data_IF_635324322549
#
_entry.id   IF_635324322549
#
_cell.length_a   1.000
_cell.length_b   1.000
_cell.length_c   1.000
_cell.angle_alpha   90.00
_cell.angle_beta   90.00
_cell.angle_gamma   90.00
#
_symmetry.space_group_name_H-M   'P 1'
#
loop_
_entity.id
_entity.type
_entity.pdbx_description
1 polymer ?
#
# COMPACT_ATOMS: atom_id res chain seq x y z
N UNK A 1 -0.65 12.66 -17.09
CA UNK A 1 0.34 11.49 -16.45
C UNK A 1 -0.25 9.88 -16.41
N UNK A 2 0.03 9.35 -17.55
CA UNK A 2 -0.26 7.96 -17.98
C UNK A 2 -0.02 6.98 -16.45
N UNK A 3 -1.13 6.47 -16.19
CA UNK A 3 -1.37 5.68 -15.02
C UNK A 3 -1.43 4.19 -14.89
N UNK A 4 -0.06 3.87 -16.02
CA UNK A 4 0.04 2.31 -16.11
C UNK A 4 1.04 1.71 -15.28
N UNK A 5 1.09 0.98 -14.17
CA UNK A 5 1.65 0.40 -13.65
C UNK A 5 2.90 -0.18 -13.78
N UNK A 6 2.63 -1.25 -14.93
CA UNK A 6 3.34 -1.84 -15.73
C UNK A 6 4.67 -1.39 -17.05
N UNK A 7 4.22 0.14 -17.50
CA UNK A 7 4.65 0.91 -18.01
C UNK A 7 5.99 1.96 -17.46
N UNK A 8 5.35 2.18 -15.34
CA UNK A 8 6.30 2.92 -14.76
C UNK A 8 7.28 1.76 -14.15
N UNK A 9 6.62 0.51 -14.03
CA UNK A 9 8.23 -0.65 -13.69
C UNK A 9 8.97 -0.88 -14.61
N UNK A 10 8.76 -0.56 -16.17
CA UNK A 10 9.79 -0.48 -17.07
C UNK A 10 10.87 0.51 -16.64
N UNK A 11 10.37 1.54 -16.09
CA UNK A 11 11.20 2.80 -16.07
C UNK A 11 12.35 2.71 -14.40
N UNK A 12 11.51 2.69 -13.38
CA UNK A 12 12.23 2.22 -12.23
C UNK A 12 11.37 1.27 -11.18
N UNK A 13 11.83 1.15 -10.14
CA UNK A 13 11.57 0.66 -9.27
C UNK A 13 10.72 1.43 -8.42
N UNK A 14 9.08 0.78 -8.57
CA UNK A 14 7.97 1.66 -7.94
C UNK A 14 7.83 1.69 -5.72
N UNK A 15 7.83 3.12 -5.77
CA UNK A 15 8.27 3.47 -4.53
C UNK A 15 7.06 3.41 -3.64
N UNK A 16 6.33 2.59 -3.00
CA UNK A 16 4.97 2.82 -2.36
C UNK A 16 5.26 3.41 -0.86
N UNK A 17 4.76 4.74 -0.50
CA UNK A 17 4.94 5.01 0.62
C UNK A 17 3.41 4.78 1.39
N UNK A 18 3.97 3.62 2.83
CA UNK A 18 2.90 3.26 3.24
C UNK A 18 2.50 4.23 4.61
N UNK A 19 0.92 4.38 4.14
CA UNK A 19 0.12 5.62 5.29
C UNK A 19 1.11 6.99 5.09
N UNK A 20 1.56 6.91 3.67
CA UNK A 20 2.25 8.25 3.94
C UNK A 20 3.75 8.33 4.67
N UNK A 21 4.39 9.32 4.44
CA UNK A 21 5.63 10.02 5.66
C UNK A 21 5.05 10.42 6.31
N UNK A 22 5.21 9.44 7.48
CA UNK A 22 5.20 9.92 8.76
C UNK A 22 6.35 10.41 9.55
N UNK A 23 6.03 11.13 10.62
CA UNK A 23 7.14 11.38 11.91
C UNK A 23 7.21 12.57 12.62
N UNK A 24 7.56 12.45 13.72
CA UNK A 24 7.45 13.68 14.66
C UNK A 24 6.19 14.17 15.18
N UNK A 25 5.90 15.28 14.49
CA UNK A 25 4.17 15.55 14.99
C UNK A 25 3.72 15.08 13.90
N UNK A 26 3.60 14.36 12.64
CA UNK A 26 3.37 14.21 11.61
C UNK A 26 2.18 13.17 11.36
N UNK A 27 1.07 12.74 12.10
CA UNK A 27 0.57 11.40 11.70
C UNK A 27 0.47 10.57 10.40
N UNK A 28 0.45 8.86 10.52
CA UNK A 28 0.23 8.82 9.38
C UNK A 28 -1.05 8.70 9.00
N UNK A 29 -1.49 8.57 7.64
CA UNK A 29 -3.00 8.73 6.83
C UNK A 29 -3.53 9.78 7.20
N UNK A 30 -2.79 10.77 7.15
CA UNK A 30 -3.42 12.14 6.95
C UNK A 30 -2.76 13.00 5.65
N UNK A 31 -2.86 14.16 5.30
CA UNK A 31 -3.12 14.71 3.94
C UNK A 31 -1.55 15.29 4.19
N UNK A 32 -1.02 15.93 5.49
CA UNK A 32 0.53 16.05 5.36
C UNK A 32 1.17 14.97 5.13
N UNK A 33 1.20 13.83 5.91
CA UNK A 33 1.72 12.37 5.56
C UNK A 33 2.06 12.53 4.22
N UNK A 34 1.06 12.23 3.63
CA UNK A 34 1.01 12.02 1.73
C UNK A 34 1.87 13.02 0.87
N UNK A 35 1.63 14.31 1.71
CA UNK A 35 1.93 15.30 0.77
C UNK A 35 3.72 15.17 0.91
N UNK A 36 4.18 14.85 1.96
CA UNK A 36 5.41 14.89 2.07
C UNK A 36 6.20 13.25 1.58
N UNK A 37 5.59 12.34 1.45
CA UNK A 37 5.55 11.38 0.64
C UNK A 37 5.89 11.24 -0.65
N UNK A 38 5.06 12.49 -1.46
CA UNK A 38 5.20 12.53 -2.57
C UNK A 38 6.54 13.46 -2.49
N UNK A 39 6.43 14.38 -1.99
CA UNK A 39 7.87 15.21 -2.03
C UNK A 39 9.20 14.88 -1.71
N UNK A 40 8.82 12.93 -0.86
CA UNK A 40 10.30 12.38 -0.79
C UNK A 40 10.46 11.54 -2.16
N UNK A 41 9.72 11.87 -3.16
CA UNK A 41 9.52 11.20 -4.47
C UNK A 41 9.07 9.74 -4.51
N UNK A 42 7.62 9.30 -3.74
CA UNK A 42 7.13 8.05 -3.76
C UNK A 42 6.12 8.21 -5.03
N UNK A 43 6.35 7.27 -5.70
CA UNK A 43 5.67 6.94 -6.93
C UNK A 43 4.04 6.49 -6.36
N UNK A 44 3.98 6.02 -5.30
CA UNK A 44 2.51 5.62 -4.96
C UNK A 44 2.48 5.60 -3.33
N UNK A 45 0.61 6.21 -3.33
CA UNK A 45 0.52 6.31 -1.51
C UNK A 45 -0.37 4.95 -1.24
N UNK A 46 0.27 4.37 -0.19
CA UNK A 46 -0.92 3.42 -0.01
C UNK A 46 -1.97 3.89 1.46
N UNK A 47 -2.94 3.35 1.49
CA UNK A 47 -3.95 4.30 2.01
C UNK A 47 -5.02 3.37 3.22
N UNK A 48 -5.12 3.76 3.97
CA UNK A 48 -6.12 2.45 4.69
C UNK A 48 -7.42 3.21 4.98
N UNK A 49 -8.54 2.85 4.62
CA UNK A 49 -9.87 2.82 4.47
C UNK A 49 -10.60 2.57 5.65
N UNK A 50 -11.53 3.54 6.09
CA UNK A 50 -12.67 2.94 6.92
C UNK A 50 -13.47 3.53 6.73
N UNK A 51 -15.00 3.24 7.57
CA UNK A 51 -16.48 3.44 7.08
C UNK A 51 -17.03 3.82 8.28
N UNK A 52 -17.54 4.64 8.21
CA UNK A 52 -18.10 5.55 9.68
C UNK A 52 -19.75 4.74 9.61
N UNK A 53 -20.53 4.88 10.95
CA UNK A 53 -22.08 4.07 11.02
C UNK A 53 -22.83 4.85 9.99
N UNK A 54 -22.91 5.92 9.42
CA UNK A 54 -23.55 7.00 8.26
C UNK A 54 -23.01 6.56 6.70
N UNK A 55 -22.12 5.66 7.09
CA UNK A 55 -21.68 5.22 5.82
C UNK A 55 -20.83 6.39 4.63
N UNK A 56 -19.94 7.28 5.49
CA UNK A 56 -19.07 7.75 4.86
C UNK A 56 -17.42 7.37 5.29
N UNK A 57 -16.51 7.09 3.74
CA UNK A 57 -15.39 6.92 3.74
C UNK A 57 -14.00 7.64 4.39
N UNK A 58 -13.01 7.43 5.04
CA UNK A 58 -12.45 8.10 5.76
C UNK A 58 -10.54 7.23 5.83
N UNK A 59 -10.04 7.60 6.47
CA UNK A 59 -8.20 7.14 6.15
C UNK A 59 -8.22 7.20 7.83
N UNK A 60 -8.17 5.74 7.81
CA UNK A 60 -7.47 5.51 9.33
C UNK A 60 -7.62 3.93 9.51
N UNK A 61 -6.19 3.48 9.95
CA UNK A 61 -6.68 1.52 10.20
C UNK A 61 -7.50 1.11 10.91
N UNK A 62 -8.10 0.73 11.20
CA UNK A 62 -9.06 0.06 11.99
C UNK A 62 -8.15 -0.54 13.09
N UNK A 63 -8.94 -0.48 14.10
CA UNK A 63 -8.38 -0.93 15.49
C UNK A 63 -7.24 -0.23 15.80
N UNK A 64 -6.46 1.09 15.32
CA UNK A 64 -5.46 1.89 15.74
C UNK A 64 -6.09 3.25 16.81
N UNK A 65 -7.34 3.08 17.43
CA UNK A 65 -8.03 4.44 17.59
C UNK A 65 -6.55 4.64 18.75
N UNK A 66 -6.75 3.63 20.17
CA UNK A 66 -6.43 3.95 20.77
C UNK A 66 -4.74 4.53 21.05
N UNK A 67 -3.94 3.61 19.76
CA UNK A 67 -2.59 4.42 19.86
C UNK A 67 -2.64 5.72 18.77
N UNK A 68 -3.56 6.11 18.01
CA UNK A 68 -3.32 7.07 16.88
C UNK A 68 -4.21 8.52 17.61
N UNK A 69 -5.13 7.86 18.26
CA UNK A 69 -6.33 9.43 18.89
C UNK A 69 -6.34 9.45 20.31
N UNK A 70 -5.18 8.50 21.22
CA UNK A 70 -5.16 8.14 22.78
C UNK A 70 -7.27 7.44 23.06
N UNK A 71 -8.20 6.90 22.80
CA UNK A 71 -9.38 7.22 22.59
C UNK A 71 -9.64 5.64 22.56
N UNK A 72 -10.10 4.53 23.50
CA UNK A 72 -10.88 3.48 23.55
C UNK A 72 -12.29 3.49 22.94
N UNK A 73 -12.19 3.94 21.55
CA UNK A 73 -13.42 4.03 20.71
C UNK A 73 -13.40 3.08 19.28
N UNK A 74 -14.92 3.10 18.66
CA UNK A 74 -14.07 2.72 17.47
C UNK A 74 -14.97 3.42 16.45
N UNK A 75 -14.13 4.33 15.82
CA UNK A 75 -14.77 5.03 14.66
C UNK A 75 -15.80 4.52 13.56
N UNK A 76 -15.49 3.60 13.20
CA UNK A 76 -16.59 2.75 12.66
C UNK A 76 -18.27 2.64 13.00
N UNK A 77 -17.98 2.67 14.64
CA UNK A 77 -19.46 2.87 15.39
C UNK A 77 -19.75 4.61 15.45
N UNK A 78 -19.03 5.53 14.31
CA UNK A 78 -19.17 6.82 14.61
C UNK A 78 -19.95 7.72 13.60
N UNK A 79 -21.14 8.30 13.83
CA UNK A 79 -21.41 9.61 12.28
C UNK A 79 -19.75 9.99 12.18
N UNK A 80 -19.33 10.37 10.94
CA UNK A 80 -18.72 11.19 10.26
C UNK A 80 -18.69 12.76 10.74
N UNK A 81 -19.61 13.31 11.54
CA UNK A 81 -20.24 14.45 12.08
C UNK A 81 -18.86 14.60 13.55
N UNK A 82 -19.13 13.58 13.98
CA UNK A 82 -18.43 13.13 14.90
C UNK A 82 -16.90 12.78 15.36
N UNK A 83 -16.86 11.80 13.94
CA UNK A 83 -15.28 11.92 13.08
C UNK A 83 -14.27 12.70 12.98
N UNK A 84 -14.96 13.91 12.17
CA UNK A 84 -14.34 15.05 12.15
C UNK A 84 -13.83 16.04 13.12
N UNK A 85 -14.18 15.66 14.17
CA UNK A 85 -13.85 16.54 15.76
C UNK A 85 -12.49 15.69 16.10
N UNK A 86 -12.48 14.70 15.89
CA UNK A 86 -10.84 14.00 16.38
C UNK A 86 -9.67 14.97 15.38
N UNK A 87 -8.45 14.42 16.64
CA UNK A 87 -7.50 15.14 16.03
C UNK A 87 -6.58 13.58 16.52
N UNK A 88 -5.51 13.26 16.26
CA UNK A 88 -4.61 12.47 16.08
C UNK A 88 -3.52 12.85 16.78
N UNK A 89 -2.75 11.98 17.57
CA UNK A 89 -2.11 12.50 19.00
C UNK A 89 -0.44 12.34 18.02
N UNK A 90 0.66 12.51 17.98
CA UNK A 90 1.87 11.97 18.03
C UNK A 90 2.73 11.18 18.50
N UNK A 91 3.46 10.89 18.56
CA UNK A 91 4.05 9.64 19.65
C UNK A 91 4.62 9.95 20.92
N UNK A 92 4.44 11.16 21.20
CA UNK A 92 4.23 11.82 22.76
C UNK A 92 3.50 11.28 23.51
N UNK A 93 2.01 10.99 22.85
CA UNK A 93 0.56 11.32 22.90
C UNK A 93 0.13 12.93 22.91
N UNK A 94 1.01 13.53 22.28
CA UNK A 94 0.57 14.60 22.53
C UNK A 94 -0.51 15.29 21.04
N UNK A 95 -1.66 15.61 21.74
CA UNK A 95 -2.67 16.37 20.57
C UNK A 95 -1.44 17.27 19.32
N UNK A 96 -2.55 16.34 18.10
CA UNK A 96 -1.64 17.42 17.09
C UNK A 96 -2.81 18.47 16.08
N UNK A 97 -2.60 18.87 15.55
CA UNK A 97 -3.78 20.04 14.33
C UNK A 97 -4.13 18.93 13.74
N UNK A 98 -4.15 17.72 13.38
CA UNK A 98 -4.02 17.21 12.20
C UNK A 98 -5.62 16.05 12.72
N UNK A 99 -6.62 16.18 11.99
CA UNK A 99 -7.51 15.80 11.73
C UNK A 99 -8.03 14.39 10.74
N UNK A 100 -8.80 13.77 11.34
CA UNK A 100 -9.10 12.30 10.37
C UNK A 100 -9.75 13.03 8.76
N UNK A 101 -9.10 12.59 7.46
CA UNK A 101 -9.17 13.27 5.84
C UNK A 101 -10.45 12.03 6.01
N UNK A 102 -11.53 12.61 5.10
CA UNK A 102 -11.94 12.11 4.05
C UNK A 102 -11.74 11.23 2.99
N UNK A 103 -12.25 10.30 2.41
CA UNK A 103 -11.30 9.31 1.37
C UNK A 103 -12.02 10.30 -0.44
N UNK A 104 -13.17 10.99 -0.06
CA UNK A 104 -13.64 12.08 -1.19
C UNK A 104 -12.16 13.32 -1.11
N UNK A 105 -12.28 13.92 -0.02
CA UNK A 105 -11.12 15.01 0.16
C UNK A 105 -9.43 14.76 -0.57
N UNK A 106 -9.18 13.27 0.11
CA UNK A 106 -8.34 12.51 -0.10
C UNK A 106 -8.07 12.71 -1.73
N UNK A 107 -8.67 11.76 -2.33
CA UNK A 107 -8.92 11.73 -3.86
C UNK A 107 -9.15 12.72 -4.88
N UNK A 108 -9.71 14.01 -4.39
CA UNK A 108 -9.92 15.28 -4.96
C UNK A 108 -8.47 16.33 -4.82
N UNK A 109 -7.29 15.91 -3.82
CA UNK A 109 -6.58 16.44 -3.76
C UNK A 109 -5.36 15.37 -4.31
N UNK A 110 -5.10 14.17 -4.63
CA UNK A 110 -4.04 13.08 -5.17
C UNK A 110 -4.68 12.78 -6.81
N UNK A 111 -5.94 13.58 -7.30
CA UNK A 111 -6.30 12.96 -8.59
C UNK A 111 -5.06 13.19 -9.59
N UNK A 112 -4.38 12.76 -10.67
CA UNK A 112 -3.32 13.02 -11.58
C UNK A 112 -2.08 12.88 -10.81
N UNK A 113 -1.86 12.62 -9.48
CA UNK A 113 -0.71 13.24 -8.92
C UNK A 113 0.33 11.70 -9.18
N UNK A 114 0.10 10.51 -8.52
CA UNK A 114 0.61 9.63 -8.24
C UNK A 114 -0.71 8.16 -8.19
N UNK A 115 0.23 7.24 -7.91
CA UNK A 115 -0.44 6.22 -7.81
C UNK A 115 -0.99 5.96 -6.58
N UNK A 116 -2.19 5.15 -6.11
CA UNK A 116 -2.77 4.81 -4.78
C UNK A 116 -3.29 3.62 -4.43
N UNK A 117 -2.38 3.11 -3.67
CA UNK A 117 -3.18 1.64 -2.96
C UNK A 117 -4.21 2.05 -2.50
N UNK A 118 -5.22 1.03 -2.39
CA UNK A 118 -6.44 0.89 -1.26
C UNK A 118 -6.40 -0.10 -0.52
N UNK A 119 -5.45 0.23 0.86
CA UNK A 119 -5.90 -1.45 1.65
C UNK A 119 -7.46 -1.59 2.45
N UNK A 120 -7.13 -2.09 2.58
CA UNK A 120 -9.17 -2.82 3.45
C UNK A 120 -10.41 -2.10 2.20
N UNK A 121 -9.76 -2.47 1.19
CA UNK A 121 -11.20 -2.35 -0.36
C UNK A 121 -12.27 -3.20 0.27
N UNK A 122 -11.73 -4.40 0.06
CA UNK A 122 -12.80 -5.71 1.11
C UNK A 122 -13.59 -5.53 1.60
N UNK A 123 -13.58 -4.21 2.10
CA UNK A 123 -14.90 -4.01 3.61
C UNK A 123 -15.77 -3.21 3.03
N UNK A 124 -15.64 -2.36 1.95
CA UNK A 124 -16.75 -1.74 1.59
C UNK A 124 -16.48 -1.42 0.06
N UNK A 125 -16.31 -2.56 -0.95
CA UNK A 125 -15.76 -2.52 -2.15
C UNK A 125 -16.73 -1.90 -2.92
N UNK A 126 -18.57 -2.15 -2.73
CA UNK A 126 -18.91 -0.80 -3.75
C UNK A 126 -19.09 0.51 -3.41
N UNK A 127 -19.09 0.90 -2.34
CA UNK A 127 -18.88 2.32 -2.23
C UNK A 127 -17.58 3.21 -2.03
N UNK A 128 -16.54 2.48 -2.04
CA UNK A 128 -14.85 2.55 -2.52
C UNK A 128 -14.59 2.84 -4.27
N UNK A 129 -15.45 1.64 -4.77
CA UNK A 129 -15.70 1.69 -6.04
C UNK A 129 -16.40 2.57 -7.06
N UNK A 130 -17.98 2.92 -5.80
CA UNK A 130 -18.18 4.39 -6.35
C UNK A 130 -17.74 5.57 -6.32
N UNK A 131 -16.97 5.92 -5.26
CA UNK A 131 -15.84 6.90 -4.96
C UNK A 131 -14.79 7.24 -5.90
N UNK A 132 -14.44 6.10 -6.40
CA UNK A 132 -13.12 5.93 -7.24
C UNK A 132 -13.70 6.84 -8.81
N UNK A 133 -14.95 6.16 -9.07
CA UNK A 133 -16.09 6.18 -10.36
C UNK A 133 -16.27 7.50 -10.71
N UNK A 134 -16.79 8.10 -9.15
CA UNK A 134 -17.31 9.36 -9.13
C UNK A 134 -16.19 10.38 -9.35
N UNK A 135 -14.86 10.44 -8.95
CA UNK A 135 -14.01 10.95 -9.25
C UNK A 135 -12.92 10.87 -10.08
N UNK A 136 -13.52 9.96 -11.32
CA UNK A 136 -13.14 9.39 -12.65
C UNK A 136 -11.52 9.00 -12.11
N UNK A 137 -11.00 8.26 -11.68
CA UNK A 137 -9.39 7.66 -10.79
C UNK A 137 -9.32 6.09 -11.08
N UNK A 138 -10.19 5.88 -11.75
CA UNK A 138 -9.91 3.88 -11.85
C UNK A 138 -8.88 3.64 -11.88
N UNK A 139 -8.05 4.57 -13.07
CA UNK A 139 -6.20 4.53 -13.84
C UNK A 139 -5.83 4.15 -12.51
N UNK A 140 -5.60 4.95 -11.61
CA UNK A 140 -4.36 5.50 -10.08
C UNK A 140 -4.90 4.54 -9.40
N UNK A 141 -6.09 3.78 -9.11
CA UNK A 141 -6.21 2.96 -8.38
C UNK A 141 -5.51 1.61 -8.36
N UNK A 142 -4.76 0.83 -7.05
CA UNK A 142 -4.47 -0.01 -6.89
C UNK A 142 -5.24 -0.90 -5.81
N UNK A 143 -6.17 -1.99 -5.95
CA UNK A 143 -6.67 -2.76 -5.09
C UNK A 143 -5.74 -3.78 -4.51
N UNK A 144 -6.19 -4.59 -3.05
CA UNK A 144 -5.22 -5.68 -2.68
C UNK A 144 -6.13 -6.55 -2.02
N UNK A 145 -5.69 -7.58 -1.78
CA UNK A 145 -6.68 -8.18 -1.00
C UNK A 145 -6.24 -9.83 -0.83
N UNK A 146 -5.89 -10.09 0.27
CA UNK A 146 -5.95 -11.87 0.45
C UNK A 146 -6.74 -12.79 -0.55
N UNK A 147 -5.98 -13.69 -1.53
CA UNK A 147 -6.73 -14.38 -1.95
C UNK A 147 -7.80 -15.36 -1.12
N UNK A 148 -9.21 -14.92 -1.60
CA UNK A 148 -10.32 -16.05 -1.34
C UNK A 148 -11.51 -15.61 -2.86
N UNK A 149 -11.82 -16.81 -2.95
CA UNK A 149 -12.87 -16.52 -4.12
C UNK A 149 -14.27 -16.06 -3.55
N UNK A 150 -14.15 -15.88 -2.30
CA UNK A 150 -15.86 -14.84 -1.89
C UNK A 150 -14.76 -13.32 -2.66
N UNK A 151 -14.08 -12.91 -2.06
CA UNK A 151 -13.40 -11.33 -2.55
C UNK A 151 -13.69 -11.50 -4.19
N UNK A 152 -12.54 -12.14 -4.87
CA UNK A 152 -12.32 -12.77 -6.14
C UNK A 152 -13.87 -12.49 -7.27
N UNK A 153 -15.00 -13.06 -6.64
CA UNK A 153 -16.16 -13.08 -7.06
C UNK A 153 -16.39 -11.57 -6.90
N UNK A 154 -16.71 -10.71 -5.66
CA UNK A 154 -17.00 -9.99 -5.23
C UNK A 154 -16.42 -8.60 -6.38
N UNK A 155 -15.16 -8.14 -6.45
CA UNK A 155 -14.15 -8.07 -7.61
C UNK A 155 -14.65 -7.77 -8.70
N UNK A 156 -15.25 -9.15 -9.63
CA UNK A 156 -15.49 -8.88 -10.50
C UNK A 156 -16.95 -8.85 -10.98
N UNK A 157 -17.83 -9.03 -9.52
CA UNK A 157 -18.80 -8.13 -9.97
C UNK A 157 -19.29 -6.82 -9.83
N UNK A 158 -18.30 -6.30 -9.45
CA UNK A 158 -18.16 -4.85 -8.64
C UNK A 158 -17.06 -3.82 -9.27
N UNK A 159 -16.03 -4.46 -9.59
CA UNK A 159 -14.98 -3.49 -10.29
C UNK A 159 -13.95 -4.88 -10.35
N UNK A 160 -14.61 -4.83 -11.87
CA UNK A 160 -13.53 -5.84 -12.83
C UNK A 160 -12.22 -5.16 -13.44
N UNK A 161 -12.30 -3.69 -13.38
CA UNK A 161 -11.57 -2.69 -14.60
C UNK A 161 -10.40 -2.40 -13.32
N UNK A 162 -10.77 -2.37 -12.19
CA UNK A 162 -9.63 -1.80 -11.64
C UNK A 162 -8.53 -3.12 -11.20
N UNK A 163 -7.06 -2.10 -11.55
CA UNK A 163 -5.88 -2.89 -11.12
C UNK A 163 -6.00 -3.92 -9.67
N UNK A 164 -5.62 -4.91 -9.72
CA UNK A 164 -5.50 -6.00 -8.64
C UNK A 164 -4.54 -6.78 -8.24
N UNK A 165 -3.95 -6.74 -7.03
CA UNK A 165 -3.09 -7.67 -6.51
C UNK A 165 -3.41 -8.33 -5.63
N UNK A 166 -3.75 -10.15 -5.53
CA UNK A 166 -3.74 -10.57 -4.50
C UNK A 166 -2.59 -10.39 -3.64
N UNK A 167 -2.72 -10.43 -2.47
CA UNK A 167 -1.97 -10.87 -1.26
C UNK A 167 -1.55 -12.51 -1.08
N UNK A 168 -0.19 -12.84 -1.06
CA UNK A 168 0.38 -14.33 -0.65
C UNK A 168 1.09 -14.37 0.27
N UNK A 169 1.05 -15.67 0.84
CA UNK A 169 2.16 -16.10 1.38
C UNK A 169 2.86 -17.47 1.03
N UNK A 170 4.18 -17.92 1.28
CA UNK A 170 5.25 -18.54 1.12
C UNK A 170 4.97 -18.97 -0.35
N UNK A 171 3.88 -18.95 -1.05
CA UNK A 171 3.47 -19.65 -2.10
C UNK A 171 2.21 -18.83 -2.83
N UNK A 172 2.19 -19.38 -4.20
CA UNK A 172 1.37 -18.41 -5.28
C UNK A 172 0.04 -19.70 -5.81
N UNK A 173 -0.70 -20.13 -5.98
CA UNK A 173 -0.85 -21.44 -6.46
C UNK A 173 -2.38 -21.41 -6.76
N UNK A 174 -2.82 -19.67 -7.09
CA UNK A 174 -4.27 -19.48 -7.79
C UNK A 174 -3.39 -18.76 -9.06
N UNK A 175 -2.41 -18.35 -9.52
CA UNK A 175 -1.68 -17.06 -9.84
C UNK A 175 -2.49 -17.75 -11.59
N UNK A 176 -2.83 -19.09 -12.06
CA UNK A 176 -3.69 -19.68 -13.28
C UNK A 176 -4.89 -19.38 -13.37
N UNK A 177 -5.57 -19.26 -12.00
CA UNK A 177 -6.84 -19.24 -12.00
C UNK A 177 -7.31 -17.60 -12.43
N UNK A 178 -6.43 -16.98 -11.30
CA UNK A 178 -6.32 -15.23 -11.60
C UNK A 178 -6.06 -14.63 -13.12
N UNK A 179 -5.18 -15.58 -13.88
CA UNK A 179 -4.90 -14.72 -15.39
C UNK A 179 -6.05 -15.13 -16.00
N UNK A 180 -7.18 -16.72 -15.13
CA UNK A 180 -8.30 -16.84 -16.26
C UNK A 180 -9.77 -15.80 -15.81
N UNK A 181 -9.41 -15.13 -14.75
CA UNK A 181 -10.86 -15.11 -13.81
C UNK A 181 -11.34 -13.38 -14.37
N UNK A 182 -11.05 -12.92 -15.35
CA UNK A 182 -11.37 -11.77 -16.42
C UNK A 182 -11.04 -10.33 -15.23
N UNK A 183 -10.76 -10.48 -14.54
CA UNK A 183 -10.26 -9.32 -13.34
C UNK A 183 -8.59 -8.36 -13.99
N UNK A 184 -8.93 -7.22 -13.95
CA UNK A 184 -7.50 -6.40 -14.30
C UNK A 184 -6.35 -7.22 -13.10
N UNK A 185 -6.13 -8.36 -13.01
CA UNK A 185 -4.05 -9.33 -12.72
C UNK A 185 -3.66 -8.40 -13.02
N UNK A 186 -2.67 -7.03 -12.17
CA UNK A 186 -1.76 -6.48 -12.73
C UNK A 186 0.10 -7.20 -12.02
N UNK A 187 -0.47 -7.70 -10.95
CA UNK A 187 0.95 -7.81 -9.99
C UNK A 187 0.07 -8.71 -8.76
N UNK A 188 1.49 -9.31 -7.83
CA UNK A 188 0.99 -9.89 -6.63
C UNK A 188 1.85 -9.37 -5.35
N UNK A 189 1.42 -9.46 -4.38
CA UNK A 189 1.98 -8.84 -3.03
C UNK A 189 2.42 -9.91 -2.80
N UNK A 190 3.42 -10.11 -1.89
CA UNK A 190 4.05 -11.33 -1.40
C UNK A 190 4.65 -10.92 0.36
N UNK A 191 4.54 -11.76 0.78
CA UNK A 191 5.09 -12.19 1.90
C UNK A 191 5.62 -13.56 2.29
N UNK A 192 6.40 -13.24 2.98
CA UNK A 192 7.33 -14.66 3.37
C UNK A 192 8.17 -14.62 4.54
N UNK A 193 8.74 -15.71 4.94
CA UNK A 193 9.09 -15.47 6.60
C UNK A 193 10.61 -15.98 6.19
N UNK A 194 11.14 -16.15 5.01
CA UNK A 194 12.69 -16.69 4.95
C UNK A 194 12.86 -16.61 3.08
N UNK A 195 14.03 -16.27 2.46
CA UNK A 195 14.81 -16.57 1.40
C UNK A 195 14.12 -17.72 0.79
N UNK A 196 13.86 -18.96 1.53
CA UNK A 196 13.56 -20.33 0.81
C UNK A 196 12.45 -20.24 0.41
N UNK A 197 11.24 -19.72 0.89
CA UNK A 197 9.66 -19.00 0.42
C UNK A 197 10.28 -19.03 -1.21
N UNK A 198 9.07 -20.14 -1.79
CA UNK A 198 8.64 -20.05 -2.92
C UNK A 198 8.41 -18.74 -4.33
N UNK A 199 7.57 -17.45 -3.05
CA UNK A 199 7.20 -16.32 -3.87
C UNK A 199 8.74 -15.46 -3.28
N UNK A 200 9.85 -15.53 -2.73
CA UNK A 200 11.17 -15.37 -2.56
C UNK A 200 11.92 -15.57 -3.70
N UNK A 201 11.95 -16.87 -4.31
CA UNK A 201 13.01 -16.86 -5.37
C UNK A 201 12.97 -16.20 -6.61
N UNK A 202 13.84 -16.16 -7.45
CA UNK A 202 14.40 -15.64 -8.12
C UNK A 202 13.37 -16.65 -9.71
N UNK A 203 12.78 -17.27 -9.96
CA UNK A 203 12.23 -18.66 -10.50
C UNK A 203 10.62 -17.91 -10.67
N UNK A 204 10.37 -17.98 -9.21
CA UNK A 204 9.26 -17.46 -8.85
C UNK A 204 8.79 -15.90 -9.86
N UNK A 205 9.83 -15.45 -9.53
CA UNK A 205 9.77 -13.51 -9.86
C UNK A 205 9.82 -13.60 -11.26
N UNK A 206 11.36 -14.38 -11.86
CA UNK A 206 10.78 -14.39 -13.40
C UNK A 206 9.60 -15.50 -14.25
N UNK A 207 9.31 -15.60 -13.56
CA UNK A 207 7.63 -16.58 -13.88
C UNK A 207 6.55 -15.28 -14.33
N UNK A 208 6.60 -14.67 -12.93
CA UNK A 208 5.60 -13.45 -13.04
C UNK A 208 5.76 -12.63 -13.83
N UNK A 209 7.62 -12.33 -14.06
CA UNK A 209 7.08 -11.42 -15.34
C UNK A 209 7.29 -12.01 -16.73
N UNK A 210 7.62 -13.51 -16.82
CA UNK A 210 6.95 -13.89 -18.43
C UNK A 210 5.50 -14.13 -18.66
N UNK A 211 4.85 -13.96 -17.53
CA UNK A 211 3.46 -13.72 -17.38
C UNK A 211 2.43 -12.55 -17.39
N UNK A 212 3.58 -11.14 -17.46
CA UNK A 212 3.14 -9.90 -17.21
C UNK A 212 3.02 -9.19 -16.20
N UNK A 213 3.28 -10.19 -15.16
CA UNK A 213 2.43 -9.94 -13.94
C UNK A 213 3.44 -9.06 -12.95
N UNK A 214 3.29 -7.93 -12.33
CA UNK A 214 4.08 -7.41 -11.25
C UNK A 214 4.48 -8.09 -9.60
N UNK A 215 5.61 -8.04 -9.41
CA UNK A 215 5.92 -8.41 -7.73
C UNK A 215 5.97 -7.23 -7.14
N UNK A 216 5.35 -7.22 -5.92
CA UNK A 216 5.39 -6.41 -4.64
C UNK A 216 6.24 -7.06 -3.84
N UNK A 217 7.35 -6.55 -2.96
CA UNK A 217 7.47 -6.68 -1.62
C UNK A 217 7.19 -5.49 -0.38
N UNK A 218 7.15 -5.91 0.91
CA UNK A 218 7.10 -4.78 1.84
C UNK A 218 8.17 -5.04 2.46
N UNK A 219 8.99 -4.05 2.62
CA UNK A 219 10.22 -3.62 3.44
C UNK A 219 9.90 -3.18 4.55
N UNK A 220 8.65 -2.70 5.12
CA UNK A 220 8.11 -2.13 6.29
C UNK A 220 7.90 -4.05 7.34
N UNK A 221 7.74 -3.53 8.78
CA UNK A 221 7.52 -4.50 9.28
C UNK A 221 6.00 -4.07 10.33
N UNK A 222 5.67 -5.34 10.92
CA UNK A 222 4.29 -5.05 11.82
C UNK A 222 5.37 -4.92 13.23
N UNK A 223 6.24 -5.88 13.62
CA UNK A 223 6.86 -6.09 14.81
C UNK A 223 8.23 -7.05 14.59
N UNK A 224 9.01 -6.70 15.53
CA UNK A 224 10.33 -7.54 14.90
C UNK A 224 10.49 -9.14 14.85
N UNK A 225 8.96 -9.72 15.47
CA UNK A 225 8.31 -11.11 15.08
C UNK A 225 7.82 -11.80 13.69
N UNK A 226 7.15 -9.85 13.17
CA UNK A 226 6.24 -10.39 12.10
C UNK A 226 6.97 -9.55 10.88
N UNK A 227 8.20 -10.14 10.54
CA UNK A 227 8.29 -9.76 10.01
C UNK A 227 7.60 -10.10 7.72
N UNK A 228 7.81 -8.91 6.99
CA UNK A 228 6.90 -9.60 5.44
C UNK A 228 7.94 -9.94 4.58
N UNK A 229 8.82 -9.26 4.94
CA UNK A 229 9.83 -10.19 3.50
C UNK A 229 11.20 -10.69 4.20
N UNK A 230 10.93 -11.78 4.94
CA UNK A 230 12.66 -12.49 5.19
C UNK A 230 13.33 -11.89 5.69
N UNK A 231 12.98 -10.69 6.20
CA UNK A 231 14.21 -10.16 7.19
C UNK A 231 15.04 -8.91 6.35
N UNK A 232 14.56 -8.69 5.35
CA UNK A 232 14.72 -7.60 3.92
C UNK A 232 13.67 -6.54 4.31
N UNK A 233 14.32 -5.67 5.34
CA UNK A 233 13.32 -4.79 5.77
C UNK A 233 13.41 -3.08 5.63
N UNK A 234 12.54 -2.46 6.14
CA UNK A 234 13.17 -0.35 6.51
C UNK A 234 14.21 -0.66 7.59
N UNK A 235 14.06 -1.53 8.92
CA UNK A 235 14.75 -1.27 9.94
C UNK A 235 15.98 -2.31 9.75
N UNK A 236 16.27 -3.12 8.84
CA UNK A 236 17.53 -3.90 8.87
C UNK A 236 18.52 -3.19 7.52
N UNK A 237 17.74 -2.48 6.90
CA UNK A 237 18.57 -1.30 5.91
C UNK A 237 18.99 -0.37 6.64
N UNK A 238 18.06 0.46 7.41
CA UNK A 238 18.94 1.36 8.42
C UNK A 238 19.17 1.02 9.83
N UNK A 239 19.38 -0.01 9.98
CA UNK A 239 20.32 -0.38 11.67
C UNK A 239 21.50 -1.37 11.26
N UNK A 240 21.18 -2.15 9.79
CA UNK A 240 22.58 -3.28 9.94
C UNK A 240 22.77 -3.02 8.55
N UNK A 241 22.41 -3.19 7.63
CA UNK A 241 23.16 -2.90 6.13
C UNK A 241 21.94 -2.70 5.35
N UNK A 242 21.90 -1.16 4.48
CA UNK A 242 21.32 -0.94 3.46
C UNK A 242 21.28 -2.45 2.11
N UNK A 243 22.25 -2.89 1.78
CA UNK A 243 22.33 -4.13 0.93
C UNK A 243 21.00 -5.04 1.41
N UNK A 244 21.45 -5.45 2.53
CA UNK A 244 20.75 -6.53 3.14
C UNK A 244 19.31 -6.45 3.27
N UNK A 245 19.08 -5.28 3.47
CA UNK A 245 17.74 -4.65 3.81
C UNK A 245 17.05 -4.31 2.30
N UNK A 246 17.12 -3.08 1.63
CA UNK A 246 16.73 -2.58 0.41
C UNK A 246 17.16 -3.34 -0.57
N UNK A 247 18.59 -3.73 -1.10
CA UNK A 247 19.41 -4.20 -2.02
C UNK A 247 19.03 -5.37 -2.25
N UNK A 248 18.52 -6.06 -1.19
CA UNK A 248 18.57 -8.12 -1.84
C UNK A 248 17.03 -7.68 -2.26
N UNK A 249 16.15 -7.11 -1.82
CA UNK A 249 14.78 -6.72 -2.40
C UNK A 249 14.98 -6.38 -4.12
N UNK A 250 15.81 -5.29 -4.24
CA UNK A 250 16.17 -4.68 -5.59
C UNK A 250 17.01 -5.55 -6.34
N UNK A 251 17.60 -6.76 -6.21
CA UNK A 251 18.66 -7.56 -6.47
C UNK A 251 17.71 -8.83 -7.35
N UNK A 252 16.64 -8.86 -6.17
CA UNK A 252 15.70 -10.33 -6.50
C UNK A 252 14.75 -9.39 -7.42
N UNK A 253 14.78 -8.92 -8.05
CA UNK A 253 13.95 -7.66 -8.87
C UNK A 253 12.59 -7.86 -8.84
N UNK A 254 12.18 -7.44 -7.47
CA UNK A 254 10.75 -6.54 -7.00
C UNK A 254 10.58 -5.91 -7.61
N UNK A 255 9.14 -5.15 -8.39
CA UNK A 255 9.35 -4.24 -9.35
C UNK A 255 8.53 -3.01 -8.07
N UNK A 256 7.56 -3.17 -7.03
CA UNK A 256 7.25 -2.28 -6.33
C UNK A 256 7.99 -2.60 -4.86
N UNK A 257 8.08 -1.64 -4.44
CA UNK A 257 8.88 -1.74 -2.58
C UNK A 257 8.11 -0.77 -2.18
N UNK A 258 7.27 -1.68 -0.86
CA UNK A 258 6.21 -0.29 0.10
C UNK A 258 7.24 -0.16 1.46
N UNK A 259 7.63 1.39 1.83
CA UNK A 259 8.39 1.20 2.98
C UNK A 259 7.87 2.28 3.79
N UNK A 260 8.30 2.42 4.60
CA UNK A 260 8.04 3.34 5.61
C UNK A 260 9.24 4.93 5.58
N UNK A 261 10.42 4.29 4.36
CA UNK A 261 11.09 5.27 4.21
C UNK A 261 11.59 5.90 3.21
N UNK A 262 10.25 6.64 2.18
CA UNK A 262 10.64 6.59 0.90
C UNK A 262 11.58 7.04 0.40
N UNK A 263 12.17 8.10 0.87
CA UNK A 263 13.86 9.27 0.43
C UNK A 263 14.51 8.41 0.65
N UNK A 264 15.51 8.03 1.77
CA UNK A 264 16.31 6.91 1.90
C UNK A 264 16.32 5.80 1.17
N UNK A 265 15.33 5.31 0.76
CA UNK A 265 14.87 4.06 0.08
C UNK A 265 15.38 4.45 -1.55
N UNK A 266 14.80 5.55 -1.98
CA UNK A 266 15.17 6.26 -3.22
C UNK A 266 16.88 6.66 -3.54
N UNK A 267 16.98 7.48 -2.40
CA UNK A 267 18.40 7.76 -2.24
C UNK A 267 19.10 6.63 -2.23
N UNK A 268 19.16 5.33 -1.69
CA UNK A 268 19.74 4.44 -1.70
C UNK A 268 20.07 3.61 -3.12
N UNK A 269 18.99 3.35 -3.86
CA UNK A 269 18.79 3.11 -4.96
C UNK A 269 18.93 3.69 -5.92
N UNK A 270 19.22 5.03 -6.07
CA UNK A 270 19.76 5.62 -7.04
C UNK A 270 21.17 5.52 -7.05
N UNK A 271 22.09 5.71 -6.06
CA UNK A 271 23.45 6.00 -5.47
C UNK A 271 23.77 4.33 -5.75
N UNK A 272 23.08 3.26 -5.84
CA UNK A 272 23.75 1.88 -5.99
C UNK A 272 23.33 1.36 -7.33
N UNK A 273 22.59 2.29 -8.38
CA UNK A 273 22.29 2.16 -10.08
C UNK A 273 21.26 1.25 -10.04
N UNK A 274 20.61 0.76 -8.54
CA UNK A 274 19.50 -0.01 -8.60
C UNK A 274 18.08 0.48 -8.76
N UNK A 275 17.77 1.86 -9.00
CA UNK A 275 16.52 2.69 -8.99
C UNK A 275 15.76 2.20 -10.41
N UNK A 276 16.96 2.74 -11.30
CA UNK A 276 16.41 2.40 -13.09
C UNK A 276 15.93 1.39 -13.50
N UNK A 277 15.23 0.69 -14.31
CA UNK A 277 15.50 -0.14 -15.14
C UNK A 277 15.77 -0.20 -16.52
#
# INVERSE_FOLDING_TARGET
MDFSLKEKSKENIIITAHRGAAGGNIPCNTMAAYEIALKQGADMLEVDLNCSIDGKLFLFHPMMESAHLDKPILLNALPMSLIKKLHYVNYDNAPTQFGITTFDDFLEAFKGRCFINIDKFWSNPKKIYEAVKRHGMEDQILVKSSYNKKVVNILTEIAPDLPFMPIVRDTHPEHENLLKSGLNYVGVEVLFKNDTAEVASEEFIEKMHRDGILVWANSIIYNYKQQLAGGHSDDTALTVSEDEGWGWLADRGFDIIQTDWPMMLIDYLKRTDRYYR
#
